data_IF_742950878943
#
_entry.id   IF_742950878943
#
_cell.length_a   1.000
_cell.length_b   1.000
_cell.length_c   1.000
_cell.angle_alpha   90.00
_cell.angle_beta   90.00
_cell.angle_gamma   90.00
#
_symmetry.space_group_name_H-M   'P 1'
#
loop_
_entity.id
_entity.type
_entity.pdbx_description
1 polymer ?
#
# COMPACT_ATOMS: atom_id res chain seq x y z
N UNK A 1 -38.58 -17.51 3.26
CA UNK A 1 -37.23 -17.39 3.78
C UNK A 1 -36.48 -15.94 3.23
N UNK A 2 -36.85 -15.26 2.09
CA UNK A 2 -36.30 -14.60 1.26
C UNK A 2 -36.41 -13.10 2.40
N UNK A 3 -37.53 -12.83 2.58
CA UNK A 3 -38.04 -11.24 3.27
C UNK A 3 -37.19 -11.53 4.91
N UNK A 4 -37.42 -12.29 5.50
CA UNK A 4 -36.88 -12.21 6.72
C UNK A 4 -35.50 -12.36 6.88
N UNK A 5 -34.66 -12.89 5.90
CA UNK A 5 -33.01 -12.70 5.28
C UNK A 5 -33.09 -11.47 5.20
N UNK A 6 -33.69 -10.90 4.33
CA UNK A 6 -33.87 -9.20 3.92
C UNK A 6 -33.53 -8.10 4.96
N UNK A 7 -34.86 -8.50 6.05
CA UNK A 7 -34.93 -8.01 7.30
C UNK A 7 -34.34 -7.70 8.17
N UNK A 8 -33.32 -9.11 8.34
CA UNK A 8 -31.81 -9.66 9.00
C UNK A 8 -30.86 -8.45 8.61
N UNK A 9 -30.31 -8.73 7.15
CA UNK A 9 -29.77 -7.77 6.93
C UNK A 9 -29.74 -6.11 7.27
N UNK A 10 -31.01 -5.81 6.59
CA UNK A 10 -31.01 -4.62 7.05
C UNK A 10 -31.10 -3.91 8.40
N UNK A 11 -31.05 -4.85 8.99
CA UNK A 11 -31.44 -4.37 10.59
C UNK A 11 -29.37 -4.68 11.45
N UNK A 12 -28.66 -5.14 10.36
CA UNK A 12 -27.61 -5.34 10.50
C UNK A 12 -26.73 -3.76 10.65
N UNK A 13 -25.83 -3.85 11.68
CA UNK A 13 -24.96 -2.45 11.91
C UNK A 13 -23.64 -2.30 11.04
N UNK A 14 -23.66 -1.54 9.91
CA UNK A 14 -22.76 -1.46 9.15
C UNK A 14 -21.65 -0.41 9.19
N UNK A 15 -22.09 0.15 10.46
CA UNK A 15 -21.09 1.00 10.78
C UNK A 15 -21.64 2.41 10.48
N UNK A 16 -20.78 3.81 10.25
CA UNK A 16 -21.15 5.39 9.68
C UNK A 16 -20.71 5.26 8.43
N UNK A 17 -21.14 6.47 7.68
CA UNK A 17 -20.62 6.88 6.30
C UNK A 17 -20.11 8.65 6.50
N UNK A 18 -18.84 8.77 6.19
CA UNK A 18 -18.77 9.74 5.97
C UNK A 18 -18.69 10.38 4.37
N UNK A 19 -19.66 12.10 4.63
CA UNK A 19 -19.62 12.30 3.25
C UNK A 19 -18.99 13.72 3.92
N UNK A 20 -17.88 14.08 2.94
CA UNK A 20 -17.42 15.19 2.88
C UNK A 20 -17.78 16.27 1.79
N UNK A 21 -18.36 17.72 1.64
CA UNK A 21 -18.14 17.95 0.41
C UNK A 21 -17.05 19.02 0.11
N UNK A 22 -15.68 18.98 -0.57
CA UNK A 22 -14.83 19.83 -0.58
C UNK A 22 -15.34 20.84 -1.67
N UNK A 23 -14.07 22.14 -1.33
CA UNK A 23 -14.35 23.38 -2.29
C UNK A 23 -14.51 23.12 -3.35
N UNK A 24 -15.24 24.28 -4.12
CA UNK A 24 -15.90 23.87 -5.54
C UNK A 24 -15.17 24.27 -6.47
N UNK A 25 -14.51 23.15 -7.55
CA UNK A 25 -13.57 23.51 -8.55
C UNK A 25 -14.16 23.85 -9.93
N UNK A 26 -13.90 25.49 -10.11
CA UNK A 26 -14.14 25.69 -11.01
C UNK A 26 -12.95 25.36 -12.46
N UNK A 27 -13.46 24.52 -13.24
CA UNK A 27 -13.05 24.31 -14.65
C UNK A 27 -12.47 25.66 -15.68
N UNK A 28 -13.32 26.46 -15.28
CA UNK A 28 -12.86 27.95 -15.54
C UNK A 28 -11.73 28.52 -15.45
N UNK A 29 -11.25 28.17 -14.08
CA UNK A 29 -10.23 28.69 -13.30
C UNK A 29 -9.33 27.70 -13.52
N UNK A 30 -9.53 26.82 -13.77
CA UNK A 30 -7.85 25.65 -14.38
C UNK A 30 -7.77 25.58 -15.53
N UNK A 31 -8.63 26.33 -16.54
CA UNK A 31 -8.44 26.14 -17.87
C UNK A 31 -7.88 27.25 -17.90
N UNK A 32 -7.91 28.38 -17.21
CA UNK A 32 -7.29 29.77 -17.99
C UNK A 32 -5.81 29.81 -18.38
N UNK A 33 -5.56 30.21 -19.44
CA UNK A 33 -4.43 30.45 -20.32
C UNK A 33 -3.42 28.92 -20.31
N UNK A 34 -4.68 27.94 -20.57
CA UNK A 34 -4.48 26.71 -21.04
C UNK A 34 -4.73 25.46 -21.93
N UNK A 35 -6.21 26.34 -21.91
CA UNK A 35 -6.91 25.14 -22.91
C UNK A 35 -7.78 27.09 -24.07
N UNK A 36 -8.17 27.03 -24.94
CA UNK A 36 -8.23 27.70 -26.22
C UNK A 36 -9.50 27.05 -26.78
N UNK A 37 -10.93 27.48 -25.83
CA UNK A 37 -12.24 27.07 -26.29
C UNK A 37 -12.64 27.34 -27.45
N UNK A 38 -11.58 28.37 -28.78
CA UNK A 38 -12.45 28.44 -29.46
C UNK A 38 -12.23 27.69 -30.75
N UNK A 39 -11.28 26.64 -30.69
CA UNK A 39 -11.28 25.39 -31.23
C UNK A 39 -11.93 24.14 -30.90
N UNK A 40 -12.87 24.37 -32.16
CA UNK A 40 -13.84 22.74 -32.00
C UNK A 40 -13.11 21.32 -32.64
N UNK A 41 -11.61 21.30 -32.75
CA UNK A 41 -11.47 20.08 -33.62
C UNK A 41 -10.80 19.09 -32.39
N UNK A 42 -10.43 18.22 -32.46
CA UNK A 42 -10.51 16.43 -31.77
C UNK A 42 -9.06 17.02 -30.51
N UNK A 43 -8.82 16.78 -29.70
CA UNK A 43 -8.08 17.34 -28.34
C UNK A 43 -6.55 17.50 -28.69
N UNK A 44 -5.94 18.49 -29.01
CA UNK A 44 -4.39 18.91 -29.11
C UNK A 44 -3.57 18.38 -28.20
N UNK A 45 -2.47 17.80 -27.72
CA UNK A 45 -1.77 17.49 -26.92
C UNK A 45 -1.74 18.64 -25.87
N UNK A 46 -1.89 19.94 -25.92
CA UNK A 46 -1.94 21.24 -24.66
C UNK A 46 -3.69 20.50 -23.50
N UNK A 47 -4.34 20.14 -24.23
CA UNK A 47 -5.85 19.52 -24.03
C UNK A 47 -5.37 18.27 -23.22
N UNK A 48 -5.16 16.95 -23.50
CA UNK A 48 -4.24 16.01 -22.39
C UNK A 48 -3.58 16.64 -21.21
N UNK A 49 -2.23 17.59 -22.01
CA UNK A 49 -1.77 18.01 -20.07
C UNK A 49 -2.60 18.16 -19.45
N UNK A 50 -3.15 19.39 -19.49
CA UNK A 50 -4.49 20.04 -18.57
C UNK A 50 -5.65 18.89 -18.17
N UNK A 51 -6.13 18.29 -19.00
CA UNK A 51 -6.86 17.39 -18.29
C UNK A 51 -6.03 16.01 -17.30
N UNK A 52 -5.20 15.67 -17.74
CA UNK A 52 -4.13 14.92 -16.98
C UNK A 52 -3.71 15.60 -15.69
N UNK A 53 -3.56 17.03 -15.46
CA UNK A 53 -2.71 17.69 -14.76
C UNK A 53 -4.38 17.95 -13.69
N UNK A 54 -5.33 18.40 -14.30
CA UNK A 54 -6.14 18.20 -13.91
C UNK A 54 -7.18 17.56 -12.73
N UNK A 55 -6.76 15.90 -13.92
CA UNK A 55 -7.32 14.72 -13.03
C UNK A 55 -6.20 14.24 -11.92
N UNK A 56 -5.18 15.10 -12.05
CA UNK A 56 -4.32 14.56 -10.62
C UNK A 56 -4.68 15.52 -9.78
N UNK A 57 -5.00 16.67 -9.60
CA UNK A 57 -5.33 17.74 -8.61
C UNK A 57 -6.71 17.58 -7.97
N UNK A 58 -7.05 16.77 -9.22
CA UNK A 58 -8.90 16.87 -8.40
C UNK A 58 -8.72 15.28 -7.18
N UNK A 59 -7.80 13.98 -7.61
CA UNK A 59 -7.42 13.21 -6.85
C UNK A 59 -7.19 13.12 -5.82
N UNK A 60 -6.07 14.19 -5.90
CA UNK A 60 -5.43 14.35 -4.70
C UNK A 60 -6.13 14.92 -3.70
N UNK A 61 -7.30 16.62 -4.15
CA UNK A 61 -8.30 17.07 -3.03
C UNK A 61 -9.14 15.90 -2.31
N UNK A 62 -9.34 14.97 -3.31
CA UNK A 62 -10.41 13.80 -3.00
C UNK A 62 -9.39 13.30 -1.47
N UNK A 63 -8.50 12.87 -1.94
CA UNK A 63 -7.17 11.97 -0.77
C UNK A 63 -7.06 12.80 0.33
N UNK A 64 -6.73 14.27 0.24
CA UNK A 64 -6.50 15.17 1.40
C UNK A 64 -8.08 14.96 2.37
N UNK A 65 -9.14 15.28 1.70
CA UNK A 65 -10.26 15.14 2.53
C UNK A 65 -11.04 13.55 2.99
N UNK A 66 -10.17 12.76 3.27
CA UNK A 66 -10.53 10.99 3.21
C UNK A 66 -10.46 10.84 4.37
N UNK A 67 -11.21 10.21 5.08
CA UNK A 67 -11.64 10.25 6.43
C UNK A 67 -11.16 8.15 6.93
N UNK A 68 -10.42 8.45 7.59
CA UNK A 68 -9.93 6.41 7.75
C UNK A 68 -10.37 6.50 9.39
N UNK A 69 -10.98 5.04 8.65
CA UNK A 69 -12.30 4.58 10.03
C UNK A 69 -10.65 3.59 10.59
N UNK A 70 -10.93 3.49 12.27
CA UNK A 70 -10.08 2.95 13.11
C UNK A 70 -9.92 1.36 12.09
N UNK A 71 -11.25 0.64 11.78
CA UNK A 71 -11.14 -0.45 11.07
C UNK A 71 -9.75 -0.75 10.04
N UNK A 72 -9.52 0.88 8.86
CA UNK A 72 -8.55 0.61 8.40
C UNK A 72 -7.04 0.33 9.09
N UNK A 73 -6.87 0.69 9.91
CA UNK A 73 -5.71 0.90 10.92
C UNK A 73 -5.55 -0.09 11.49
N UNK A 74 -6.55 -1.29 12.18
CA UNK A 74 -6.55 -2.56 11.96
C UNK A 74 -6.56 -3.69 11.13
N UNK A 75 -6.93 -3.22 10.26
CA UNK A 75 -6.85 -4.49 8.79
C UNK A 75 -5.63 -4.27 8.07
N UNK A 76 -4.54 -3.25 8.61
CA UNK A 76 -3.17 -2.62 8.38
C UNK A 76 -2.65 -4.00 9.25
N UNK A 77 -2.72 -3.54 10.52
CA UNK A 77 -1.97 -4.45 11.38
C UNK A 77 -2.10 -5.76 10.98
N UNK A 78 -3.25 -6.35 11.13
CA UNK A 78 -3.94 -7.49 10.86
C UNK A 78 -3.10 -8.46 9.53
N UNK A 79 -2.88 -7.86 8.53
CA UNK A 79 -2.53 -8.18 7.29
C UNK A 79 -0.97 -8.15 7.13
N UNK A 80 -0.21 -7.49 7.97
CA UNK A 80 0.90 -7.34 8.31
C UNK A 80 1.40 -8.60 9.19
N UNK A 81 0.73 -8.88 10.15
CA UNK A 81 0.84 -9.62 11.26
C UNK A 81 0.86 -11.16 10.88
N UNK A 82 -0.20 -11.60 9.41
CA UNK A 82 -0.39 -12.63 9.25
C UNK A 82 1.05 -13.16 8.29
N UNK A 83 1.21 -11.50 7.15
CA UNK A 83 2.41 -11.62 6.28
C UNK A 83 3.98 -11.94 6.85
N UNK A 84 3.87 -11.70 8.14
CA UNK A 84 5.02 -11.96 8.98
C UNK A 84 4.99 -13.58 9.49
N UNK A 85 4.06 -14.42 9.18
CA UNK A 85 3.69 -15.93 9.95
C UNK A 85 3.58 -16.07 10.98
N UNK A 86 3.29 -14.68 12.07
CA UNK A 86 2.09 -14.98 13.20
C UNK A 86 0.95 -15.60 13.15
N UNK A 87 0.82 -16.65 12.77
CA UNK A 87 -0.32 -17.34 12.40
C UNK A 87 -1.37 -17.49 13.71
N UNK A 88 -0.96 -17.27 15.14
CA UNK A 88 -1.08 -17.06 16.38
C UNK A 88 -2.33 -15.77 16.68
N UNK A 89 -2.12 -15.12 15.83
CA UNK A 89 -3.19 -13.88 16.47
C UNK A 89 -2.27 -12.86 17.42
N UNK A 90 -2.58 -11.67 17.07
CA UNK A 90 -2.10 -10.10 18.07
C UNK A 90 -2.97 -10.52 19.73
N UNK A 91 -2.23 -10.59 20.61
CA UNK A 91 -2.93 -10.14 21.44
C UNK A 91 -3.68 -9.15 21.69
N UNK A 92 -4.88 -9.06 22.49
CA UNK A 92 -6.17 -7.63 22.21
C UNK A 92 -5.41 -6.15 22.37
N UNK A 93 -4.66 -6.33 24.00
CA UNK A 93 -3.30 -5.49 24.10
C UNK A 93 -2.40 -4.99 23.30
N UNK A 94 -1.94 -5.79 22.70
CA UNK A 94 -0.75 -5.39 21.44
C UNK A 94 -1.37 -5.15 20.53
N UNK A 95 -2.47 -5.25 19.95
CA UNK A 95 -3.15 -4.69 19.10
C UNK A 95 -3.56 -3.42 19.31
N UNK A 96 -4.81 -2.94 20.60
CA UNK A 96 -4.70 -1.77 20.93
C UNK A 96 -3.58 -0.43 21.10
N UNK A 97 -2.49 -1.22 21.26
CA UNK A 97 -1.24 -0.38 21.56
C UNK A 97 -0.68 -0.17 20.00
N UNK A 98 -0.99 -1.22 19.51
CA UNK A 98 -0.44 -0.80 17.88
C UNK A 98 -1.15 -0.19 17.04
N UNK A 99 -2.38 -0.09 17.35
CA UNK A 99 -3.44 0.49 16.85
C UNK A 99 -3.45 2.35 17.32
N UNK A 100 -2.65 2.12 18.42
CA UNK A 100 -2.85 4.05 18.69
C UNK A 100 -1.69 4.32 18.59
N UNK A 101 -0.22 3.76 18.51
CA UNK A 101 0.22 4.24 17.32
C UNK A 101 0.75 4.80 16.05
N UNK A 102 -0.51 3.59 15.23
CA UNK A 102 -0.42 3.72 13.88
C UNK A 102 -1.38 5.16 13.75
N UNK A 103 -2.40 5.49 15.08
CA UNK A 103 -3.76 6.29 14.49
C UNK A 103 -2.57 7.59 14.89
N UNK A 104 -1.92 7.68 15.93
CA UNK A 104 -0.63 8.96 16.19
C UNK A 104 -0.14 9.30 14.69
N UNK A 105 0.56 8.08 14.14
CA UNK A 105 1.54 8.20 12.94
C UNK A 105 0.58 8.72 11.80
N UNK A 106 -0.37 8.49 11.84
CA UNK A 106 -1.52 8.95 10.52
C UNK A 106 -1.77 10.15 10.62
N UNK A 107 -2.02 10.85 12.12
CA UNK A 107 -2.60 12.17 12.36
C UNK A 107 -1.25 12.79 12.24
N UNK A 108 0.06 12.51 12.33
CA UNK A 108 1.09 13.53 12.22
C UNK A 108 1.76 13.27 10.97
N UNK A 109 0.68 12.37 10.10
CA UNK A 109 1.24 12.88 8.46
C UNK A 109 0.10 13.21 7.62
N UNK A 110 -1.05 13.68 8.35
CA UNK A 110 -1.86 14.77 7.99
C UNK A 110 -3.34 14.13 7.35
N UNK A 111 -3.30 12.88 7.61
CA UNK A 111 -4.84 11.61 7.94
C UNK A 111 -5.46 12.70 8.85
N UNK A 112 -7.15 12.65 8.60
CA UNK A 112 -8.37 12.81 8.92
C UNK A 112 -8.77 11.32 9.67
N UNK A 113 -9.05 11.34 10.86
CA UNK A 113 -9.17 10.16 11.76
C UNK A 113 -10.72 10.56 12.55
N UNK A 114 -11.64 9.19 11.98
CA UNK A 114 -12.84 9.08 12.80
C UNK A 114 -12.44 8.10 14.02
N UNK A 115 -11.44 8.86 15.11
CA UNK A 115 -11.45 8.15 16.47
C UNK A 115 -12.14 9.56 17.35
N UNK A 116 -13.30 8.11 17.89
CA UNK A 116 -13.80 8.66 18.77
C UNK A 116 -13.08 9.63 20.21
N UNK A 117 -13.13 10.61 20.77
CA UNK A 117 -12.27 11.03 21.93
C UNK A 117 -12.92 10.80 23.24
N UNK A 118 -14.39 10.34 22.97
CA UNK A 118 -14.95 9.64 24.24
C UNK A 118 -14.80 8.86 24.45
N UNK A 119 -14.18 7.67 23.70
CA UNK A 119 -13.81 5.99 24.00
C UNK A 119 -12.52 6.09 24.39
N UNK A 120 -12.44 4.83 25.04
CA UNK A 120 -11.11 4.57 25.52
C UNK A 120 -10.89 3.71 24.03
N UNK A 121 -9.14 3.08 24.29
CA UNK A 121 -8.82 2.74 23.14
C UNK A 121 -8.79 1.72 22.83
N UNK A 122 -9.26 0.84 23.96
CA UNK A 122 -9.82 -0.41 24.00
C UNK A 122 -11.06 -0.54 23.64
N UNK A 123 -12.10 0.20 23.58
CA UNK A 123 -13.31 0.41 23.37
C UNK A 123 -13.34 0.46 21.61
N UNK A 124 -12.88 1.50 21.21
CA UNK A 124 -12.54 1.53 19.84
C UNK A 124 -12.26 0.30 18.80
N UNK A 125 -10.77 -0.13 19.61
CA UNK A 125 -10.91 -1.40 18.54
C UNK A 125 -11.62 -2.43 19.04
N UNK A 126 -12.30 -2.24 20.35
CA UNK A 126 -13.37 -3.73 20.12
C UNK A 126 -15.02 -3.33 19.21
N UNK A 127 -14.95 -2.34 19.63
CA UNK A 127 -16.31 -2.12 18.42
C UNK A 127 -15.83 -1.85 17.46
N UNK A 128 -14.93 -1.90 16.82
CA UNK A 128 -14.58 -1.62 14.98
C UNK A 128 -14.12 -3.22 14.81
N UNK A 129 -13.61 -4.08 15.78
CA UNK A 129 -13.74 -5.78 15.58
C UNK A 129 -15.21 -6.04 15.29
N UNK A 130 -15.76 -5.76 16.54
CA UNK A 130 -17.52 -6.36 16.25
C UNK A 130 -18.07 -6.46 15.99
N UNK A 131 -18.02 -4.90 14.30
CA UNK A 131 -18.41 -4.57 13.39
C UNK A 131 -18.12 -5.44 12.15
N UNK A 132 -16.64 -5.80 11.94
CA UNK A 132 -16.13 -6.60 10.80
C UNK A 132 -16.16 -8.60 11.55
N UNK A 133 -17.01 -8.92 11.92
CA UNK A 133 -16.48 -10.00 12.73
C UNK A 133 -16.59 -11.38 11.47
N UNK A 134 -17.00 -10.75 10.08
CA UNK A 134 -16.80 -11.99 9.00
C UNK A 134 -15.73 -12.28 8.77
N UNK A 135 -14.65 -10.95 8.92
CA UNK A 135 -13.12 -10.46 8.43
C UNK A 135 -12.21 -11.15 9.67
N UNK A 136 -12.56 -11.60 10.61
CA UNK A 136 -11.57 -10.97 12.35
C UNK A 136 -12.15 -12.17 12.92
N UNK A 137 -11.72 -12.80 13.60
CA UNK A 137 -11.54 -13.77 15.12
C UNK A 137 -11.39 -13.87 16.11
N UNK A 138 -11.81 -13.75 17.50
CA UNK A 138 -10.73 -13.67 18.28
C UNK A 138 -11.12 -15.06 18.89
N UNK A 139 -9.87 -15.94 19.53
CA UNK A 139 -9.59 -16.72 20.12
C UNK A 139 -8.71 -16.59 21.49
N UNK A 140 -8.82 -17.22 22.55
CA UNK A 140 -8.29 -17.02 23.89
C UNK A 140 -7.77 -15.61 24.21
N UNK A 141 -8.89 -14.27 23.73
CA UNK A 141 -7.78 -13.78 24.10
C UNK A 141 -7.21 -12.99 22.61
N UNK A 142 -6.98 -13.39 21.44
CA UNK A 142 -5.86 -13.03 20.58
C UNK A 142 -6.56 -12.87 19.47
N UNK A 143 -6.47 -11.83 18.51
CA UNK A 143 -7.09 -11.62 17.68
C UNK A 143 -6.24 -11.70 16.02
N UNK A 144 -7.08 -12.59 15.15
CA UNK A 144 -6.74 -12.97 13.80
C UNK A 144 -7.47 -12.68 12.97
N UNK A 145 -6.96 -12.72 11.59
CA UNK A 145 -8.06 -12.80 10.78
C UNK A 145 -8.72 -13.99 10.16
N UNK A 146 -9.82 -14.03 10.03
CA UNK A 146 -10.89 -15.34 9.61
C UNK A 146 -10.24 -15.99 8.44
N UNK A 147 -9.10 -16.50 8.45
CA UNK A 147 -8.39 -17.26 7.37
C UNK A 147 -8.77 -18.74 8.38
N UNK A 148 -9.79 -19.72 7.96
CA UNK A 148 -9.39 -20.69 8.53
C UNK A 148 -8.03 -21.63 8.04
N UNK A 149 -6.78 -21.90 9.31
CA UNK A 149 -5.99 -22.88 9.77
C UNK A 149 -6.21 -23.64 9.83
N UNK A 150 -6.13 -25.19 8.71
CA UNK A 150 -5.56 -26.19 9.19
C UNK A 150 -6.30 -27.07 10.53
N UNK A 151 -7.68 -26.54 11.20
CA UNK A 151 -8.18 -27.52 12.00
C UNK A 151 -9.11 -28.34 10.97
N UNK A 152 -9.18 -29.32 10.69
CA UNK A 152 -10.17 -30.13 9.76
C UNK A 152 -11.29 -29.92 11.12
N UNK A 153 -12.20 -29.16 10.94
CA UNK A 153 -13.56 -29.54 11.25
C UNK A 153 -13.69 -31.07 10.27
N UNK A 154 -14.58 -32.18 11.19
CA UNK A 154 -14.89 -33.31 10.86
C UNK A 154 -15.87 -33.33 9.95
N UNK A 155 -16.71 -31.80 9.72
CA UNK A 155 -17.94 -31.76 8.67
C UNK A 155 -17.83 -30.58 7.78
N UNK A 156 -16.59 -30.00 7.61
CA UNK A 156 -16.66 -29.07 6.26
C UNK A 156 -16.69 -29.92 4.90
N UNK A 157 -17.72 -29.72 4.25
CA UNK A 157 -18.10 -30.48 3.09
C UNK A 157 -17.60 -29.48 2.01
N UNK A 158 -16.63 -28.46 2.30
CA UNK A 158 -15.98 -27.34 1.34
C UNK A 158 -14.98 -28.06 0.39
N UNK A 159 -15.02 -28.03 -1.16
CA UNK A 159 -14.21 -28.37 -1.94
C UNK A 159 -12.80 -27.56 -1.75
N UNK A 160 -11.45 -27.92 -2.16
CA UNK A 160 -10.42 -26.74 -2.14
C UNK A 160 -10.33 -25.62 -2.53
N UNK A 161 -11.11 -25.50 -3.93
CA UNK A 161 -11.30 -23.91 -4.14
C UNK A 161 -12.39 -23.55 -3.24
N UNK A 162 -13.06 -23.74 -2.30
CA UNK A 162 -13.76 -22.83 -1.72
C UNK A 162 -12.89 -22.63 -0.62
N UNK A 163 -12.57 -23.21 -0.22
CA UNK A 163 -11.79 -23.11 1.12
C UNK A 163 -10.11 -21.50 0.40
N UNK A 164 -9.74 -22.28 -0.64
CA UNK A 164 -8.86 -20.99 -1.31
C UNK A 164 -9.98 -19.55 -1.78
N UNK A 165 -11.18 -19.70 -1.91
CA UNK A 165 -11.64 -18.29 -2.12
C UNK A 165 -12.45 -17.66 -0.59
N UNK A 166 -12.75 -18.47 0.30
CA UNK A 166 -13.20 -18.04 1.43
C UNK A 166 -11.73 -17.24 2.42
N UNK A 167 -10.88 -18.16 2.10
CA UNK A 167 -9.01 -17.35 2.79
C UNK A 167 -9.09 -15.81 1.61
N UNK A 168 -9.12 -16.00 0.25
CA UNK A 168 -9.13 -14.84 -0.37
C UNK A 168 -9.73 -13.85 -0.19
N UNK A 169 -11.13 -14.04 0.05
CA UNK A 169 -12.21 -12.87 0.31
C UNK A 169 -12.04 -12.19 1.69
N UNK A 170 -11.44 -12.93 2.81
CA UNK A 170 -11.00 -12.12 3.68
C UNK A 170 -9.70 -11.42 3.96
N UNK A 171 -8.77 -12.07 2.80
CA UNK A 171 -7.91 -11.32 2.66
C UNK A 171 -7.40 -9.95 2.08
N UNK A 172 -8.24 -10.04 0.72
CA UNK A 172 -8.71 -9.14 -0.18
C UNK A 172 -9.51 -8.05 0.49
N UNK A 173 -10.84 -8.38 1.31
CA UNK A 173 -11.60 -7.41 2.03
C UNK A 173 -10.42 -6.28 2.63
N UNK A 174 -9.35 -7.02 3.62
CA UNK A 174 -8.36 -6.33 4.43
C UNK A 174 -7.60 -5.43 3.54
N UNK A 175 -7.50 -6.18 2.31
CA UNK A 175 -6.39 -5.43 1.72
C UNK A 175 -7.04 -3.76 1.23
N UNK A 176 -8.53 -4.59 0.63
CA UNK A 176 -9.28 -3.46 0.37
C UNK A 176 -8.94 -2.15 1.53
N UNK A 177 -9.53 -2.44 2.67
CA UNK A 177 -9.70 -1.64 3.79
C UNK A 177 -8.43 -0.70 4.02
N UNK A 178 -6.98 -1.76 4.27
CA UNK A 178 -5.61 -1.37 3.72
C UNK A 178 -5.36 0.03 2.74
N UNK A 179 -6.00 -0.50 1.64
CA UNK A 179 -5.64 0.31 0.59
C UNK A 179 -6.14 1.86 1.17
N UNK A 180 -7.10 1.91 1.35
CA UNK A 180 -8.23 3.42 2.12
C UNK A 180 -6.82 4.24 2.48
N UNK A 181 -5.88 3.68 3.10
CA UNK A 181 -4.61 4.61 4.33
C UNK A 181 -3.58 4.80 3.06
N UNK A 182 -3.58 4.16 1.99
CA UNK A 182 -2.04 4.26 1.25
C UNK A 182 -1.96 5.51 0.90
N UNK A 183 -2.69 6.56 0.38
CA UNK A 183 -2.46 7.52 0.10
C UNK A 183 -1.98 8.41 1.07
N UNK A 184 -1.99 8.12 2.29
CA UNK A 184 -1.09 8.57 3.40
C UNK A 184 -0.25 8.20 3.58
N UNK A 185 0.47 7.39 3.29
CA UNK A 185 1.51 6.50 3.76
C UNK A 185 2.95 6.01 2.12
N UNK A 186 1.77 6.41 1.61
CA UNK A 186 2.63 5.74 -0.15
C UNK A 186 3.81 6.64 0.04
N UNK A 187 4.21 7.92 -0.02
CA UNK A 187 5.46 8.90 -0.41
C UNK A 187 6.38 8.17 0.64
N UNK A 188 6.29 8.53 2.00
CA UNK A 188 7.15 8.00 3.05
C UNK A 188 7.08 6.29 2.93
N UNK A 189 6.46 5.55 2.40
CA UNK A 189 6.85 3.96 1.93
C UNK A 189 7.69 3.90 1.21
N UNK A 190 7.41 4.76 -0.03
CA UNK A 190 8.56 5.06 -0.75
C UNK A 190 9.84 4.86 -0.60
N UNK A 191 9.90 6.20 0.20
CA UNK A 191 11.14 6.18 0.81
C UNK A 191 12.19 5.29 1.82
N UNK A 192 10.73 4.66 2.43
CA UNK A 192 11.60 3.88 3.29
C UNK A 192 12.00 2.23 2.69
N UNK A 193 11.28 2.54 1.66
CA UNK A 193 11.27 1.33 0.48
C UNK A 193 13.01 1.88 -0.35
N UNK A 194 13.37 2.94 -0.48
CA UNK A 194 14.51 3.07 -1.37
C UNK A 194 15.37 2.88 -0.50
N UNK A 195 15.34 3.34 0.73
CA UNK A 195 16.28 3.09 1.89
C UNK A 195 16.95 1.76 2.10
N UNK A 196 16.05 1.43 2.08
CA UNK A 196 16.01 -0.25 2.29
C UNK A 196 16.75 -1.36 1.18
N UNK A 197 16.53 -0.56 -0.09
CA UNK A 197 17.33 -0.89 -1.48
C UNK A 197 18.32 -0.15 -1.69
N UNK A 198 18.72 1.04 -1.05
CA UNK A 198 19.94 1.65 -1.63
C UNK A 198 21.13 0.67 -0.80
N UNK A 199 22.44 0.57 -1.78
CA UNK A 199 23.81 0.32 -1.55
C UNK A 199 24.31 1.41 -0.53
N UNK A 200 24.09 2.43 -0.05
CA UNK A 200 24.65 3.44 0.57
C UNK A 200 23.28 5.00 1.14
N UNK A 201 24.06 5.30 2.37
CA UNK A 201 22.81 6.31 3.04
C UNK A 201 23.17 7.80 2.20
N UNK A 202 23.96 7.56 1.20
CA UNK A 202 24.55 8.98 0.47
C UNK A 202 22.87 9.45 -0.02
N UNK A 203 22.50 10.37 0.58
CA UNK A 203 20.90 11.11 0.04
C UNK A 203 20.84 11.01 -1.81
N UNK A 204 21.80 11.13 -2.43
CA UNK A 204 21.53 10.60 -4.13
C UNK A 204 21.52 9.29 -4.31
N UNK A 205 22.05 8.92 -3.87
CA UNK A 205 22.00 7.53 -4.13
C UNK A 205 20.04 6.77 -3.72
N UNK A 206 19.69 7.35 -2.37
CA UNK A 206 18.55 6.90 -1.98
C UNK A 206 17.16 7.76 -2.81
N UNK A 207 18.01 9.47 -3.11
CA UNK A 207 16.88 9.66 -3.90
C UNK A 207 16.42 8.76 -5.84
N UNK A 208 17.59 8.47 -5.78
CA UNK A 208 17.87 7.77 -7.79
C UNK A 208 16.71 6.47 -7.21
N UNK A 209 16.90 5.87 -6.01
CA UNK A 209 16.15 4.18 -5.70
C UNK A 209 14.81 4.86 -5.24
N UNK A 210 14.45 6.51 -5.07
CA UNK A 210 13.36 6.90 -4.88
C UNK A 210 12.81 6.75 -5.96
N UNK A 211 13.66 7.27 -7.06
CA UNK A 211 12.77 7.66 -8.28
C UNK A 211 12.43 6.91 -8.88
N UNK A 212 13.38 5.60 -9.32
CA UNK A 212 13.12 4.47 -9.86
C UNK A 212 11.75 3.58 -9.21
N UNK A 213 11.32 3.91 -7.95
CA UNK A 213 10.55 3.31 -7.27
C UNK A 213 9.18 3.96 -7.45
N UNK A 214 9.26 4.97 -7.57
CA UNK A 214 8.18 6.02 -8.01
C UNK A 214 7.66 5.82 -9.47
N UNK A 215 8.48 5.81 -10.27
CA UNK A 215 8.31 5.68 -11.73
C UNK A 215 7.50 4.19 -11.89
N UNK A 216 8.32 3.10 -11.33
CA UNK A 216 7.66 1.82 -11.38
C UNK A 216 6.32 1.78 -10.87
N UNK A 217 5.66 2.00 -10.26
CA UNK A 217 4.63 2.56 -8.65
C UNK A 217 3.66 3.71 -9.89
N UNK A 218 4.16 4.17 -10.86
CA UNK A 218 3.58 5.29 -11.23
C UNK A 218 1.70 5.26 -11.94
N UNK A 219 1.70 3.88 -11.99
CA UNK A 219 0.47 3.44 -12.47
C UNK A 219 -0.71 2.52 -11.82
N UNK A 220 0.43 2.40 -10.59
CA UNK A 220 -0.90 1.94 -9.46
C UNK A 220 -1.36 2.85 -8.43
N UNK A 221 -0.34 3.78 -8.51
CA UNK A 221 -0.63 5.16 -7.43
C UNK A 221 -0.67 6.69 -8.13
N UNK A 222 -1.24 7.19 -7.46
CA UNK A 222 -1.70 8.44 -7.85
C UNK A 222 -0.11 9.28 -7.36
N UNK A 223 0.40 9.77 -8.46
CA UNK A 223 1.70 9.88 -8.45
C UNK A 223 1.94 11.03 -9.11
N UNK A 224 1.80 12.24 -9.25
CA UNK A 224 1.53 13.31 -10.38
C UNK A 224 3.23 13.38 -10.72
N UNK A 225 3.11 13.29 -12.10
CA UNK A 225 3.76 13.44 -12.90
C UNK A 225 4.80 14.76 -12.80
N UNK A 226 6.37 14.95 -12.81
CA UNK A 226 7.07 15.94 -12.84
C UNK A 226 7.56 16.23 -10.91
N UNK A 227 6.99 15.43 -10.07
CA UNK A 227 6.63 15.90 -8.64
C UNK A 227 7.26 15.09 -8.08
N UNK A 228 8.49 14.60 -8.37
CA UNK A 228 9.92 13.57 -7.95
C UNK A 228 10.16 14.27 -6.87
N UNK A 229 10.61 15.66 -7.13
CA UNK A 229 11.81 16.10 -5.95
C UNK A 229 10.71 16.35 -4.41
N UNK A 230 9.27 16.99 -4.99
CA UNK A 230 9.02 17.83 -4.26
C UNK A 230 8.01 16.10 -3.45
N UNK A 231 7.43 15.01 -3.66
CA UNK A 231 7.42 13.88 -2.83
C UNK A 231 8.36 13.34 -2.14
N UNK A 232 9.40 13.16 -2.70
CA UNK A 232 10.73 12.99 -1.69
C UNK A 232 10.97 13.37 -1.05
N UNK A 233 10.84 15.34 -1.18
CA UNK A 233 10.98 16.31 0.36
C UNK A 233 9.82 15.86 0.94
N UNK A 234 8.88 15.79 0.78
CA UNK A 234 7.78 15.87 1.68
C UNK A 234 7.99 14.52 2.50
N UNK A 235 8.13 13.21 1.70
CA UNK A 235 8.48 12.13 2.51
C UNK A 235 9.39 12.47 3.63
N UNK A 236 10.34 13.01 3.04
CA UNK A 236 12.02 13.11 3.92
C UNK A 236 11.37 13.99 5.60
N UNK A 237 9.93 15.41 5.28
CA UNK A 237 9.73 15.89 6.16
C UNK A 237 9.11 15.32 6.84
N UNK A 238 8.27 14.30 6.67
CA UNK A 238 7.02 13.23 7.82
C UNK A 238 8.13 12.30 8.31
N UNK A 239 8.98 11.72 7.46
CA UNK A 239 10.10 11.21 8.23
C UNK A 239 10.75 11.29 9.19
N UNK A 240 11.31 12.89 8.97
CA UNK A 240 11.79 13.11 10.53
C UNK A 240 11.50 13.68 11.21
N UNK A 241 9.88 14.61 11.22
CA UNK A 241 9.17 14.91 11.70
C UNK A 241 8.70 13.77 12.95
N UNK A 242 8.23 12.45 12.43
CA UNK A 242 8.01 11.46 13.30
C UNK A 242 9.17 10.84 14.16
N UNK A 243 10.68 11.71 13.69
CA UNK A 243 11.73 10.90 14.48
C UNK A 243 12.39 9.72 13.71
N UNK A 244 11.20 9.07 12.66
CA UNK A 244 12.19 8.04 11.74
C UNK A 244 13.54 8.50 10.87
N UNK A 245 13.89 9.11 10.86
CA UNK A 245 14.95 9.54 10.11
C UNK A 245 15.62 10.82 10.43
N UNK A 246 16.54 11.29 10.81
CA UNK A 246 17.69 12.22 9.87
C UNK A 246 18.11 12.13 8.65
N UNK A 247 18.01 13.73 8.42
CA UNK A 247 18.48 14.34 6.81
C UNK A 247 19.33 15.13 7.17
N UNK A 248 20.73 14.60 6.28
CA UNK A 248 21.97 15.88 6.35
C UNK A 248 21.79 16.34 4.89
N UNK A 249 22.72 17.26 4.65
CA UNK A 249 22.97 17.32 3.52
C UNK A 249 23.44 16.66 2.56
N UNK A 250 24.35 15.32 3.00
CA UNK A 250 24.81 14.41 2.05
C UNK A 250 24.23 13.09 2.36
N UNK A 251 23.50 12.83 3.51
CA UNK A 251 23.19 11.82 4.31
C UNK A 251 21.33 11.54 4.42
N UNK A 252 20.84 10.34 4.42
CA UNK A 252 19.69 9.83 5.13
C UNK A 252 19.75 8.81 6.18
N UNK A 253 20.24 8.86 7.13
CA UNK A 253 20.23 8.17 8.31
C UNK A 253 18.95 7.44 9.09
N UNK A 254 18.94 6.02 8.95
CA UNK A 254 17.55 5.67 10.05
C UNK A 254 17.86 6.10 11.44
N UNK A 255 16.87 6.74 12.28
CA UNK A 255 17.27 6.54 13.53
C UNK A 255 17.03 5.58 14.46
N UNK A 256 17.64 5.06 15.75
CA UNK A 256 17.07 3.92 16.32
C UNK A 256 15.71 3.56 16.52
N UNK A 257 14.99 4.75 16.95
CA UNK A 257 13.27 4.95 17.35
C UNK A 257 12.57 4.71 15.87
N UNK A 258 12.96 4.72 14.65
CA UNK A 258 12.52 4.82 13.74
C UNK A 258 12.40 3.18 12.70
N UNK A 259 13.12 2.77 13.17
CA UNK A 259 13.06 1.14 12.42
C UNK A 259 11.58 0.66 12.69
N UNK A 260 11.07 0.84 13.87
CA UNK A 260 9.51 0.23 13.68
C UNK A 260 8.55 1.02 12.42
N UNK A 261 8.31 2.09 12.90
CA UNK A 261 7.96 3.13 11.29
C UNK A 261 8.40 2.77 10.20
N UNK A 262 10.00 2.66 9.72
CA UNK A 262 10.38 1.86 8.56
C UNK A 262 9.48 0.74 8.48
N UNK A 263 9.53 -0.40 9.29
CA UNK A 263 9.53 -1.72 9.16
C UNK A 263 7.66 -1.59 8.57
N UNK A 264 7.07 -0.54 9.48
CA UNK A 264 5.83 -0.84 9.14
C UNK A 264 5.34 -0.44 7.38
N UNK A 265 6.15 0.52 7.21
CA UNK A 265 6.35 1.30 6.04
C UNK A 265 6.35 0.48 4.60
N UNK A 266 7.37 -0.10 5.17
CA UNK A 266 8.22 -1.30 4.08
C UNK A 266 6.89 -2.69 4.04
N UNK A 267 6.37 -2.72 5.14
CA UNK A 267 5.19 -3.99 5.29
C UNK A 267 4.12 -3.21 4.07
N UNK A 268 3.54 -2.28 4.14
CA UNK A 268 2.70 -1.68 3.39
C UNK A 268 2.87 -1.53 1.94
N UNK A 269 4.59 -1.81 1.37
CA UNK A 269 4.36 -1.60 -0.17
C UNK A 269 5.10 -2.93 -0.13
N UNK A 270 5.18 -3.76 0.83
CA UNK A 270 5.90 -5.35 -0.06
C UNK A 270 4.52 -5.77 -0.44
N UNK A 271 3.28 -5.63 -0.70
CA UNK A 271 2.70 -6.92 -1.58
C UNK A 271 2.73 -6.23 -2.97
N UNK A 272 2.59 -5.23 -3.23
CA UNK A 272 2.85 -4.79 -4.28
C UNK A 272 4.22 -5.09 -5.32
N UNK A 273 5.16 -4.49 -4.28
CA UNK A 273 6.96 -5.25 -4.30
C UNK A 273 6.40 -6.55 -4.99
N UNK A 274 5.98 -7.58 -3.99
CA UNK A 274 6.25 -8.97 -4.84
C UNK A 274 5.24 -9.39 -5.63
N UNK A 275 4.23 -8.33 -6.12
CA UNK A 275 3.46 -8.46 -7.35
C UNK A 275 4.18 -8.38 -8.57
N UNK A 276 5.04 -7.11 -8.26
CA UNK A 276 5.60 -7.04 -9.49
C UNK A 276 7.14 -7.82 -9.49
N UNK A 277 7.36 -8.31 -8.33
CA UNK A 277 8.67 -9.09 -8.76
C UNK A 277 8.48 -10.72 -9.31
N UNK A 278 7.21 -11.20 -9.10
CA UNK A 278 6.87 -12.48 -9.37
C UNK A 278 6.15 -12.55 -10.76
N UNK A 279 5.63 -11.09 -11.27
CA UNK A 279 5.24 -10.87 -12.44
C UNK A 279 6.50 -10.99 -13.67
N UNK A 280 7.50 -9.94 -13.34
CA UNK A 280 8.61 -9.98 -13.83
C UNK A 280 9.42 -10.73 -14.01
N UNK A 281 9.40 -11.90 -13.06
CA UNK A 281 10.27 -13.13 -12.94
C UNK A 281 9.14 -13.97 -13.80
N UNK A 282 8.16 -13.91 -13.86
CA UNK A 282 7.35 -14.85 -14.89
C UNK A 282 7.34 -14.60 -16.23
N UNK A 283 7.79 -13.29 -16.50
CA UNK A 283 7.49 -12.61 -17.91
C UNK A 283 8.69 -13.28 -17.85
N UNK A 284 10.18 -13.02 -17.39
CA UNK A 284 11.63 -13.48 -18.40
C UNK A 284 11.74 -14.92 -18.26
N UNK A 285 10.84 -15.76 -17.36
CA UNK A 285 10.74 -16.92 -17.80
C UNK A 285 9.96 -17.59 -18.84
N UNK A 286 8.93 -16.98 -19.51
CA UNK A 286 8.12 -17.20 -20.80
C UNK A 286 9.06 -16.42 -22.22
N UNK A 287 10.17 -15.65 -21.87
CA UNK A 287 10.90 -14.97 -22.23
C UNK A 287 12.20 -15.68 -23.04
N UNK A 288 12.26 -16.86 -21.93
CA UNK A 288 13.63 -17.64 -22.38
C UNK A 288 14.88 -16.94 -21.77
N UNK A 289 14.35 -15.95 -20.82
CA UNK A 289 15.91 -14.94 -20.71
C UNK A 289 16.51 -15.44 -18.97
N UNK A 290 15.07 -16.15 -18.30
CA UNK A 290 15.53 -17.25 -17.21
C UNK A 290 14.59 -18.72 -17.15
N UNK A 291 15.66 -19.80 -16.95
CA UNK A 291 15.19 -20.77 -16.98
C UNK A 291 15.28 -21.65 -15.34
N UNK A 292 14.35 -22.24 -14.95
CA UNK A 292 14.49 -23.13 -13.43
C UNK A 292 15.78 -23.95 -14.28
N UNK A 293 16.34 -24.13 -13.09
CA UNK A 293 17.35 -25.83 -13.24
C UNK A 293 16.63 -27.23 -12.77
N UNK A 294 16.58 -27.88 -13.47
CA UNK A 294 16.23 -29.45 -12.95
C UNK A 294 17.22 -30.03 -12.11
N UNK A 295 16.88 -30.30 -11.17
CA UNK A 295 18.07 -31.07 -10.31
C UNK A 295 18.55 -30.34 -9.13
N UNK A 296 18.42 -28.82 -9.25
CA UNK A 296 19.14 -28.24 -7.47
C UNK A 296 17.98 -27.81 -7.21
N UNK A 297 18.45 -27.32 -5.66
CA UNK A 297 17.83 -26.60 -4.78
C UNK A 297 16.19 -25.47 -5.53
N UNK A 298 15.44 -25.95 -4.79
CA UNK A 298 14.38 -24.80 -4.74
C UNK A 298 14.62 -23.82 -4.95
N UNK A 299 14.24 -22.66 -6.18
CA UNK A 299 15.15 -21.59 -6.21
C UNK A 299 15.61 -20.99 -7.01
N UNK A 300 16.51 -22.23 -7.39
CA UNK A 300 18.11 -21.73 -8.60
C UNK A 300 17.57 -21.76 -9.84
N UNK A 301 17.78 -20.20 -10.51
CA UNK A 301 17.39 -20.15 -11.85
C UNK A 301 18.89 -19.70 -12.77
N UNK A 302 19.09 -20.06 -13.74
CA UNK A 302 19.95 -20.23 -15.26
C UNK A 302 19.63 -18.76 -15.93
N UNK A 303 20.18 -17.99 -16.38
CA UNK A 303 20.15 -16.39 -16.56
C UNK A 303 20.91 -16.65 -17.86
N UNK A 304 19.91 -16.11 -19.60
CA UNK A 304 20.43 -16.12 -20.40
C UNK A 304 20.92 -15.11 -20.88
N UNK A 305 22.07 -14.40 -20.71
CA UNK A 305 22.58 -13.00 -20.27
C UNK A 305 22.28 -12.57 -22.24
N UNK A 306 22.64 -13.04 -23.56
CA UNK A 306 22.19 -12.67 -24.55
C UNK A 306 21.05 -12.05 -24.70
N UNK A 307 19.71 -13.06 -24.17
CA UNK A 307 18.44 -12.64 -24.36
C UNK A 307 17.64 -11.75 -23.58
N UNK A 308 18.68 -11.46 -22.05
CA UNK A 308 18.49 -10.03 -20.48
C UNK A 308 18.88 -9.10 -21.98
N UNK A 309 20.04 -8.93 -22.55
CA UNK A 309 21.14 -8.09 -23.03
C UNK A 309 19.55 -7.41 -24.10
N UNK A 310 19.02 -8.08 -25.57
CA UNK A 310 18.62 -8.30 -26.34
C UNK A 310 16.92 -7.44 -25.63
N UNK A 311 16.42 -8.11 -25.19
CA UNK A 311 15.43 -7.41 -24.14
C UNK A 311 16.02 -6.13 -24.20
N UNK A 312 16.75 -5.97 -23.15
CA UNK A 312 17.14 -4.51 -22.08
C UNK A 312 17.69 -3.80 -23.25
N UNK A 313 17.32 -3.74 -24.67
CA UNK A 313 17.97 -3.28 -25.60
C UNK A 313 16.42 -3.01 -26.68
N UNK A 314 15.85 -3.81 -26.65
CA UNK A 314 14.39 -3.41 -27.32
C UNK A 314 13.83 -2.77 -26.38
N UNK A 315 14.08 -2.99 -24.99
CA UNK A 315 13.15 -1.70 -23.62
C UNK A 315 13.72 -0.82 -23.71
N UNK A 316 14.90 -0.04 -24.60
CA UNK A 316 15.20 1.40 -24.63
C UNK A 316 16.37 1.73 -23.74
N UNK A 317 16.92 0.79 -23.24
CA UNK A 317 18.19 0.81 -22.78
C UNK A 317 18.71 1.82 -21.25
N UNK A 318 17.76 1.96 -20.74
CA UNK A 318 17.60 3.01 -19.16
C UNK A 318 18.20 1.87 -18.32
N UNK A 319 19.53 1.88 -17.69
CA UNK A 319 20.26 1.20 -17.35
C UNK A 319 19.60 1.34 -16.13
N UNK A 320 19.20 -0.11 -15.41
CA UNK A 320 18.98 -0.56 -14.00
C UNK A 320 20.37 -0.26 -13.37
N UNK A 321 20.68 0.53 -12.16
CA UNK A 321 21.38 0.90 -11.08
C UNK A 321 22.44 -0.31 -11.17
N UNK A 322 23.43 -0.40 -11.41
CA UNK A 322 24.69 -1.31 -11.55
C UNK A 322 24.84 -1.94 -10.47
N UNK A 323 23.90 -1.77 -9.68
CA UNK A 323 23.95 -2.95 -8.53
C UNK A 323 22.59 -3.61 -8.17
N UNK A 324 22.22 -4.32 -8.64
CA UNK A 324 21.03 -5.53 -8.71
C UNK A 324 21.04 -6.07 -7.62
N UNK A 325 20.67 -5.40 -6.37
CA UNK A 325 20.04 -6.22 -5.05
C UNK A 325 19.92 -7.37 -5.14
N UNK A 326 20.79 -8.03 -4.52
CA UNK A 326 20.21 -9.48 -4.23
C UNK A 326 19.10 -10.24 -3.73
N UNK A 327 18.23 -9.89 -3.94
CA UNK A 327 16.61 -10.15 -3.38
C UNK A 327 16.67 -11.67 -3.70
N UNK A 328 16.76 -12.67 -2.26
CA UNK A 328 16.49 -14.04 -2.25
C UNK A 328 15.26 -14.07 -2.23
N UNK A 329 14.67 -14.87 -2.99
CA UNK A 329 13.23 -16.00 -2.85
C UNK A 329 12.80 -15.96 -1.69
#
# INVERSE_FOLDING_TARGET
MGLFKARKILSEDYGSIHVYFGQPVSVRSLAEGRVNRRQFNLPGEDVHGFVNDSAYKLVRAQEENMVLKPWVLLASLLLQNQAAGQNRGLALDQLTAQAVWLRDLSRQYGAFLHWPDQMSPSEVVSSSLSLHRGLVRICEGKVQLAVEQGAEEPHSAAGPEEKLLSKAVVVLSCASYRNQALHVFLRPALLASAIHAASSTQKQVVFNSFSFLRDVFSNEFILCPGATVQDFEEASYLLVKTGALQVSQQEVAVTEGGHRTLAFLLAMLEPFLRGYQKNSLAALLRLGAVQKIKGEAPGTLKVNRVMVNSLADALGGKRLPENAVVARL
#
